data_IF_508998857470
#
_entry.id   IF_508998857470
#
_cell.length_a   1.000
_cell.length_b   1.000
_cell.length_c   1.000
_cell.angle_alpha   90.00
_cell.angle_beta   90.00
_cell.angle_gamma   90.00
#
_symmetry.space_group_name_H-M   'P 1'
#
loop_
_entity.id
_entity.type
_entity.pdbx_description
1 polymer ?
#
# COMPACT_ATOMS: atom_id res chain seq x y z
N UNK A 1 -33.03 9.53 -26.82
CA UNK A 1 -34.63 9.15 -27.55
C UNK A 1 -34.29 7.87 -28.77
N UNK A 2 -35.12 6.67 -28.38
CA UNK A 2 -35.19 5.70 -29.47
C UNK A 2 -36.56 5.61 -30.01
N UNK A 3 -36.75 5.64 -31.45
CA UNK A 3 -37.98 6.13 -32.04
C UNK A 3 -37.84 4.56 -32.60
N UNK A 4 -38.97 3.72 -32.68
CA UNK A 4 -39.21 2.39 -33.14
C UNK A 4 -40.23 2.50 -34.50
N UNK A 5 -40.31 2.80 -35.26
CA UNK A 5 -41.10 2.96 -36.75
C UNK A 5 -41.25 1.42 -37.56
N UNK A 6 -42.78 1.18 -37.38
CA UNK A 6 -43.22 -0.39 -37.74
C UNK A 6 -43.97 0.32 -39.25
N UNK A 7 -44.05 -0.49 -40.31
CA UNK A 7 -44.74 -0.42 -41.40
C UNK A 7 -45.43 -2.00 -42.17
N UNK A 8 -46.72 -1.41 -41.85
CA UNK A 8 -47.36 -2.52 -42.84
C UNK A 8 -47.50 -2.12 -44.48
N UNK A 9 -47.15 -2.95 -45.08
CA UNK A 9 -47.59 -2.49 -46.73
C UNK A 9 -49.13 -2.34 -47.34
N UNK A 10 -49.84 -3.15 -46.08
CA UNK A 10 -51.43 -3.34 -46.94
C UNK A 10 -51.34 -1.52 -47.06
N UNK A 11 -52.84 -1.55 -47.23
CA UNK A 11 -53.33 -0.13 -47.56
C UNK A 11 -52.60 1.36 -47.97
N UNK A 12 -52.20 0.87 -49.15
CA UNK A 12 -50.82 1.80 -49.09
C UNK A 12 -49.92 2.49 -48.24
N UNK A 13 -49.74 1.67 -47.14
CA UNK A 13 -48.93 1.74 -46.19
C UNK A 13 -49.67 2.59 -44.92
N UNK A 14 -50.88 3.07 -44.68
CA UNK A 14 -51.55 3.11 -43.78
C UNK A 14 -52.42 2.14 -42.87
N UNK A 15 -51.94 0.95 -42.78
CA UNK A 15 -52.81 0.22 -41.89
C UNK A 15 -51.52 0.34 -40.56
N UNK A 16 -52.62 -0.43 -39.42
CA UNK A 16 -52.06 0.07 -38.23
C UNK A 16 -51.77 -0.68 -37.75
N UNK A 17 -50.66 -0.51 -37.06
CA UNK A 17 -49.95 -1.95 -35.90
C UNK A 17 -49.67 -1.17 -34.93
N UNK A 18 -50.03 -2.46 -33.84
CA UNK A 18 -49.94 -2.02 -32.20
C UNK A 18 -48.59 -2.86 -31.86
N UNK A 19 -47.66 -2.30 -31.41
CA UNK A 19 -46.90 -2.72 -31.10
C UNK A 19 -46.73 -2.39 -29.18
N UNK A 20 -45.75 -3.66 -28.77
CA UNK A 20 -45.83 -3.93 -27.01
C UNK A 20 -44.16 -4.73 -27.00
N UNK A 21 -43.82 -4.36 -25.91
CA UNK A 21 -42.45 -4.90 -25.08
C UNK A 21 -42.96 -6.47 -24.66
N UNK A 22 -42.50 -7.79 -24.85
CA UNK A 22 -42.88 -8.58 -24.01
C UNK A 22 -42.15 -9.11 -22.74
N UNK A 23 -40.70 -9.37 -23.09
CA UNK A 23 -39.50 -9.64 -22.14
C UNK A 23 -38.56 -8.65 -21.20
N UNK A 24 -38.67 -7.41 -21.12
CA UNK A 24 -38.44 -6.64 -20.71
C UNK A 24 -39.29 -5.84 -19.73
N UNK A 25 -39.38 -5.96 -18.13
CA UNK A 25 -40.14 -4.60 -17.24
C UNK A 25 -39.31 -3.20 -17.65
N UNK A 26 -38.50 -3.36 -17.30
CA UNK A 26 -37.50 -1.80 -17.18
C UNK A 26 -38.23 -1.14 -19.05
N UNK A 27 -38.66 -1.63 -19.36
CA UNK A 27 -38.74 -1.04 -20.73
C UNK A 27 -40.13 -0.75 -21.46
N UNK A 28 -40.77 -0.03 -21.58
CA UNK A 28 -42.19 0.54 -22.21
C UNK A 28 -41.88 1.30 -23.81
N UNK A 29 -43.32 1.23 -24.67
CA UNK A 29 -42.89 1.42 -25.91
C UNK A 29 -44.67 2.12 -25.63
N UNK A 30 -44.55 3.66 -25.85
CA UNK A 30 -45.56 4.12 -26.17
C UNK A 30 -45.67 5.52 -27.48
N UNK A 31 -47.34 4.99 -27.95
CA UNK A 31 -47.11 5.42 -29.65
C UNK A 31 -47.40 6.86 -29.48
N UNK A 32 -46.78 7.50 -30.56
CA UNK A 32 -46.50 8.86 -30.54
C UNK A 32 -47.51 9.53 -31.39
N UNK A 33 -48.90 10.19 -30.94
CA UNK A 33 -49.59 11.24 -31.36
C UNK A 33 -49.34 12.18 -32.27
N UNK A 34 -49.59 12.79 -33.38
CA UNK A 34 -49.17 13.94 -34.07
C UNK A 34 -49.26 15.25 -33.69
N UNK A 35 -49.53 15.62 -32.15
CA UNK A 35 -49.07 16.38 -31.59
C UNK A 35 -48.15 16.51 -30.27
N UNK A 36 -47.64 14.96 -30.69
CA UNK A 36 -46.32 15.17 -29.87
C UNK A 36 -44.59 16.07 -29.90
N UNK A 37 -44.57 16.33 -31.60
CA UNK A 37 -43.31 17.59 -32.12
C UNK A 37 -43.83 17.76 -33.25
N UNK A 38 -44.63 18.55 -33.40
CA UNK A 38 -45.14 19.23 -34.92
C UNK A 38 -46.06 19.50 -35.16
N UNK A 39 -46.92 20.77 -35.18
CA UNK A 39 -47.55 21.54 -35.66
C UNK A 39 -47.92 21.19 -37.18
N UNK A 40 -49.27 20.76 -38.14
CA UNK A 40 -49.33 20.42 -39.25
C UNK A 40 -49.42 21.95 -39.91
N UNK A 41 -49.28 22.28 -41.28
CA UNK A 41 -49.72 23.72 -41.77
C UNK A 41 -51.02 23.40 -41.84
N UNK A 42 -51.33 24.31 -41.36
CA UNK A 42 -53.06 24.53 -41.93
C UNK A 42 -53.31 24.39 -43.34
N UNK A 43 -53.89 23.24 -43.57
CA UNK A 43 -54.02 23.02 -45.04
C UNK A 43 -54.63 21.96 -45.68
N UNK A 44 -54.75 20.65 -44.80
CA UNK A 44 -55.01 19.64 -45.50
C UNK A 44 -56.21 18.64 -44.63
N UNK A 45 -56.75 18.77 -45.67
CA UNK A 45 -58.25 18.07 -45.79
C UNK A 45 -58.03 16.39 -46.21
N UNK A 46 -57.66 15.94 -45.27
CA UNK A 46 -57.80 14.08 -45.94
C UNK A 46 -56.87 13.49 -45.14
N UNK A 47 -57.35 12.33 -44.24
CA UNK A 47 -56.92 11.45 -43.60
C UNK A 47 -55.46 12.10 -42.60
N UNK A 48 -55.71 11.87 -41.48
CA UNK A 48 -54.41 12.10 -40.85
C UNK A 48 -53.90 10.82 -40.83
N UNK A 49 -52.80 10.75 -41.62
CA UNK A 49 -51.46 9.25 -41.24
C UNK A 49 -51.52 8.29 -39.77
N UNK A 50 -51.75 7.23 -40.65
CA UNK A 50 -52.06 6.52 -39.25
C UNK A 50 -50.54 6.54 -38.67
N UNK A 51 -50.15 6.91 -37.14
CA UNK A 51 -48.55 7.08 -36.62
C UNK A 51 -48.64 5.51 -36.08
N UNK A 52 -47.61 5.03 -36.86
CA UNK A 52 -46.76 3.88 -36.27
C UNK A 52 -45.60 3.92 -36.01
N UNK A 53 -45.08 5.65 -35.42
CA UNK A 53 -43.53 5.89 -34.22
C UNK A 53 -43.85 5.40 -33.12
N UNK A 54 -43.11 4.91 -32.58
CA UNK A 54 -43.27 4.68 -31.17
C UNK A 54 -42.11 5.06 -30.50
N UNK A 55 -42.24 5.15 -29.33
CA UNK A 55 -41.30 6.04 -28.41
C UNK A 55 -40.86 4.63 -27.23
N UNK A 56 -39.35 4.65 -27.21
CA UNK A 56 -39.23 3.43 -26.37
C UNK A 56 -38.53 3.99 -25.36
N UNK A 57 -38.48 3.75 -24.43
CA UNK A 57 -38.61 4.55 -22.95
C UNK A 57 -37.95 3.69 -21.99
N UNK A 58 -36.85 3.87 -21.13
CA UNK A 58 -36.79 3.19 -19.78
C UNK A 58 -37.92 3.43 -18.73
N UNK A 59 -38.33 2.63 -17.80
CA UNK A 59 -39.14 2.79 -16.40
C UNK A 59 -38.43 3.35 -15.12
N UNK A 60 -37.14 2.81 -14.72
CA UNK A 60 -36.36 2.99 -14.17
C UNK A 60 -34.91 2.99 -14.66
N UNK A 61 -33.87 4.13 -13.94
CA UNK A 61 -32.72 4.24 -13.82
C UNK A 61 -31.80 2.78 -14.29
N UNK A 62 -31.13 2.44 -15.09
CA UNK A 62 -29.83 1.76 -15.05
C UNK A 62 -28.85 1.59 -14.98
N UNK A 63 -28.28 0.90 -14.09
CA UNK A 63 -26.92 0.60 -13.77
C UNK A 63 -26.12 -0.25 -14.37
N UNK A 64 -24.84 0.34 -15.27
CA UNK A 64 -24.58 -0.52 -16.18
C UNK A 64 -23.51 -1.70 -15.55
N UNK A 65 -23.32 -1.46 -13.99
CA UNK A 65 -21.97 -2.22 -12.90
C UNK A 65 -23.07 -3.80 -12.77
N UNK A 66 -24.61 -3.73 -12.56
CA UNK A 66 -25.21 -4.36 -12.40
C UNK A 66 -26.18 -5.19 -14.03
N UNK A 67 -25.93 -4.28 -15.35
CA UNK A 67 -26.58 -4.65 -16.39
C UNK A 67 -25.97 -3.87 -17.57
N UNK A 68 -25.12 -4.18 -18.06
CA UNK A 68 -24.18 -4.11 -19.24
C UNK A 68 -25.03 -3.54 -20.44
N UNK A 69 -25.96 -5.12 -20.72
CA UNK A 69 -26.79 -4.73 -21.78
C UNK A 69 -28.41 -5.21 -21.68
N UNK A 70 -29.05 -4.57 -22.01
CA UNK A 70 -31.05 -4.92 -22.26
C UNK A 70 -31.39 -5.15 -23.25
N UNK A 71 -31.87 -6.38 -23.38
CA UNK A 71 -32.28 -7.76 -24.44
C UNK A 71 -33.91 -7.34 -23.98
N UNK A 72 -34.58 -6.77 -25.10
CA UNK A 72 -36.05 -6.83 -25.45
C UNK A 72 -36.54 -7.75 -26.53
N UNK A 73 -37.58 -8.04 -26.64
CA UNK A 73 -38.70 -8.24 -28.09
C UNK A 73 -39.93 -7.33 -27.75
N UNK A 74 -39.68 -6.83 -29.34
CA UNK A 74 -40.54 -6.10 -29.97
C UNK A 74 -41.90 -6.88 -30.60
N UNK A 75 -42.96 -6.78 -30.00
CA UNK A 75 -43.94 -7.57 -30.65
C UNK A 75 -44.95 -6.70 -31.54
N UNK A 76 -45.08 -6.57 -32.57
CA UNK A 76 -46.12 -5.98 -33.49
C UNK A 76 -47.37 -6.59 -33.95
N UNK A 77 -48.18 -6.40 -33.83
CA UNK A 77 -49.69 -7.03 -34.82
C UNK A 77 -49.88 -5.92 -35.41
N UNK A 78 -50.83 -6.29 -37.06
CA UNK A 78 -51.66 -5.62 -37.40
C UNK A 78 -52.95 -5.93 -37.15
N UNK A 79 -53.91 -5.26 -37.97
CA UNK A 79 -55.25 -5.10 -37.88
C UNK A 79 -55.72 -6.26 -37.60
N UNK A 80 -55.18 -7.50 -38.79
CA UNK A 80 -55.48 -8.79 -38.61
C UNK A 80 -55.17 -9.74 -37.78
N UNK A 81 -54.25 -9.19 -37.05
CA UNK A 81 -53.66 -9.59 -36.35
C UNK A 81 -52.47 -10.49 -36.40
N UNK A 82 -51.87 -10.65 -37.47
CA UNK A 82 -50.72 -11.16 -37.97
C UNK A 82 -49.08 -10.71 -37.15
N UNK A 83 -48.67 -11.38 -36.48
CA UNK A 83 -47.60 -11.19 -35.63
C UNK A 83 -46.43 -10.75 -36.38
N UNK A 84 -45.29 -9.71 -35.67
CA UNK A 84 -43.94 -9.94 -36.07
C UNK A 84 -43.06 -9.47 -34.85
N UNK A 85 -42.26 -10.25 -34.85
CA UNK A 85 -41.49 -9.85 -33.62
C UNK A 85 -39.54 -9.87 -34.07
N UNK A 86 -39.16 -8.61 -33.24
CA UNK A 86 -37.64 -7.63 -33.23
C UNK A 86 -37.06 -8.06 -32.08
N UNK A 87 -36.01 -8.41 -32.18
CA UNK A 87 -34.99 -8.20 -30.77
C UNK A 87 -34.12 -7.40 -30.82
N UNK A 88 -34.23 -6.26 -29.72
CA UNK A 88 -33.59 -5.28 -29.48
C UNK A 88 -32.40 -5.71 -28.44
N UNK A 89 -31.00 -4.62 -29.12
CA UNK A 89 -30.47 -4.82 -27.87
C UNK A 89 -29.62 -3.30 -27.58
N UNK A 90 -30.16 -3.09 -26.14
CA UNK A 90 -29.32 -1.95 -25.63
C UNK A 90 -28.03 -1.96 -25.09
N UNK A 91 -26.96 -1.40 -25.73
CA UNK A 91 -26.20 -1.30 -24.39
C UNK A 91 -26.00 -0.26 -23.76
N UNK A 92 -25.78 -0.35 -22.40
CA UNK A 92 -25.62 0.76 -21.32
C UNK A 92 -24.30 1.28 -21.00
N UNK A 93 -24.30 2.60 -21.28
CA UNK A 93 -22.67 3.06 -21.70
C UNK A 93 -22.04 3.71 -19.56
N UNK A 94 -21.19 3.38 -19.78
CA UNK A 94 -20.33 3.50 -18.26
C UNK A 94 -20.65 5.34 -18.21
N UNK A 95 -20.47 5.56 -16.89
CA UNK A 95 -20.11 6.52 -16.25
C UNK A 95 -19.73 6.21 -14.82
N UNK A 96 -18.71 7.63 -14.33
CA UNK A 96 -17.70 7.11 -13.80
C UNK A 96 -18.60 7.72 -12.48
N UNK A 97 -19.12 6.36 -11.75
CA UNK A 97 -19.94 6.49 -10.25
C UNK A 97 -19.59 5.90 -9.44
N UNK A 98 -18.90 4.47 -9.56
CA UNK A 98 -18.31 4.07 -8.72
C UNK A 98 -16.74 4.57 -7.89
N UNK A 99 -16.01 3.98 -7.13
CA UNK A 99 -14.77 4.56 -6.51
C UNK A 99 -13.83 3.11 -6.60
N UNK A 100 -12.76 4.03 -6.75
CA UNK A 100 -11.58 3.09 -6.43
C UNK A 100 -11.65 2.23 -4.96
N UNK A 101 -11.33 1.38 -4.97
CA UNK A 101 -11.17 0.36 -3.77
C UNK A 101 -10.20 -0.52 -3.33
N UNK A 102 -9.05 -0.42 -2.40
CA UNK A 102 -8.20 -0.66 -2.33
C UNK A 102 -7.89 -2.55 -1.78
N UNK A 103 -7.68 -3.22 -2.34
CA UNK A 103 -7.57 -5.08 -1.69
C UNK A 103 -7.66 -5.20 -0.26
N UNK A 104 -7.21 -4.02 0.46
CA UNK A 104 -6.99 -3.99 1.65
C UNK A 104 -6.72 -2.91 2.31
N UNK A 105 -7.13 -2.46 3.30
CA UNK A 105 -7.61 -1.14 4.27
C UNK A 105 -6.13 -0.85 4.64
N UNK A 106 -5.23 -1.58 5.00
CA UNK A 106 -4.18 -1.86 5.52
C UNK A 106 -2.99 -3.10 4.98
N UNK A 107 -1.89 -2.49 4.18
CA UNK A 107 -0.72 -2.82 3.53
C UNK A 107 0.54 -3.32 4.63
N UNK A 108 1.03 -4.63 4.98
CA UNK A 108 2.02 -5.16 5.57
C UNK A 108 3.55 -5.06 4.91
N UNK A 109 4.19 -4.45 5.04
CA UNK A 109 5.45 -4.60 4.35
C UNK A 109 6.78 -4.77 5.13
N UNK A 110 7.81 -5.52 5.41
CA UNK A 110 9.04 -5.21 5.91
C UNK A 110 10.16 -5.29 4.92
N UNK A 111 10.82 -4.32 5.88
CA UNK A 111 12.61 -4.28 5.02
C UNK A 111 13.59 -3.93 5.59
N UNK A 112 14.66 -4.79 5.06
CA UNK A 112 15.96 -5.10 5.75
C UNK A 112 16.56 -4.01 6.35
N UNK A 113 16.91 -2.70 6.88
CA UNK A 113 17.70 -2.50 7.22
C UNK A 113 18.91 -1.60 6.58
N UNK A 114 19.64 -0.59 6.30
CA UNK A 114 21.25 -1.06 5.25
C UNK A 114 20.96 -1.37 3.56
N UNK A 115 19.62 -1.35 3.36
CA UNK A 115 20.02 -2.06 2.00
C UNK A 115 20.07 -0.70 1.23
N UNK A 116 20.97 -1.01 0.46
CA UNK A 116 21.46 -0.05 -0.70
C UNK A 116 20.69 0.04 -1.52
N UNK A 117 20.66 1.64 -2.13
CA UNK A 117 19.64 2.62 -3.41
C UNK A 117 20.37 1.47 -4.64
N UNK A 118 18.75 1.23 -5.35
CA UNK A 118 19.41 0.99 -6.87
C UNK A 118 19.93 2.01 -7.54
N UNK A 119 21.22 2.63 -7.71
CA UNK A 119 21.90 3.53 -8.21
C UNK A 119 21.24 3.47 -9.85
N UNK A 120 19.77 4.02 -9.59
CA UNK A 120 19.12 4.59 -10.83
C UNK A 120 19.81 5.94 -11.16
N UNK A 121 20.72 5.21 -12.18
CA UNK A 121 22.29 6.80 -12.68
C UNK A 121 21.97 7.59 -12.83
N UNK A 122 22.38 8.88 -11.68
CA UNK A 122 22.52 10.21 -12.59
C UNK A 122 23.20 10.25 -13.39
N UNK A 123 22.39 10.17 -14.87
CA UNK A 123 22.84 10.41 -16.21
C UNK A 123 21.98 9.96 -17.19
N UNK A 124 21.07 10.70 -17.36
CA UNK A 124 20.57 10.63 -18.76
C UNK A 124 19.26 11.94 -18.82
N UNK A 125 19.44 12.90 -19.11
CA UNK A 125 17.96 14.24 -19.03
C UNK A 125 18.39 13.50 -20.64
N UNK A 126 16.65 12.89 -20.83
CA UNK A 126 15.81 12.28 -22.02
C UNK A 126 16.02 10.85 -21.98
N UNK A 127 15.38 10.38 -21.55
CA UNK A 127 14.36 9.00 -21.37
C UNK A 127 13.04 9.18 -20.79
N UNK A 128 12.02 9.35 -21.47
CA UNK A 128 10.67 9.40 -20.86
C UNK A 128 10.21 8.16 -19.83
N UNK A 129 10.82 7.53 -19.74
CA UNK A 129 10.78 6.11 -18.67
C UNK A 129 12.01 6.58 -17.41
N UNK A 130 11.89 7.32 -17.09
CA UNK A 130 12.68 7.23 -15.18
C UNK A 130 12.04 6.13 -14.39
N UNK A 131 13.56 4.72 -14.35
CA UNK A 131 13.38 3.99 -13.82
C UNK A 131 13.52 4.48 -12.13
N UNK A 132 12.16 3.88 -11.38
CA UNK A 132 11.92 4.41 -10.21
C UNK A 132 13.22 4.57 -9.40
N UNK A 133 13.38 5.75 -8.43
CA UNK A 133 14.28 5.87 -7.82
C UNK A 133 14.42 4.79 -6.50
N UNK A 134 15.14 4.28 -6.16
CA UNK A 134 15.90 3.85 -4.53
C UNK A 134 14.86 1.80 -4.94
N UNK A 135 14.69 1.20 -4.19
CA UNK A 135 14.50 -0.19 -4.02
C UNK A 135 12.94 -0.42 -3.77
N UNK A 136 12.64 -1.34 -4.51
CA UNK A 136 11.05 -2.19 -4.48
C UNK A 136 10.72 -2.71 -2.78
N UNK A 137 10.03 -2.17 -1.99
CA UNK A 137 9.40 -1.77 -1.35
C UNK A 137 8.11 -3.22 -0.86
N UNK A 138 7.34 -3.29 -1.96
CA UNK A 138 5.71 -3.83 -1.94
C UNK A 138 5.32 -3.20 -3.14
N UNK A 139 3.85 -3.89 -3.52
CA UNK A 139 2.79 -3.31 -4.20
C UNK A 139 1.33 -2.99 -3.62
N UNK A 140 0.80 -1.81 -3.87
CA UNK A 140 -0.75 -1.46 -3.21
C UNK A 140 -1.59 -2.12 -4.92
N UNK A 141 -2.45 -2.51 -4.46
CA UNK A 141 -3.59 -2.78 -5.37
C UNK A 141 -4.77 -2.25 -5.18
N UNK A 142 -5.74 -1.44 -5.53
CA UNK A 142 -6.94 -1.05 -5.78
C UNK A 142 -7.79 -1.50 -7.05
N UNK A 143 -9.47 -1.67 -6.99
CA UNK A 143 -9.75 -2.04 -8.27
C UNK A 143 -10.90 -0.97 -8.29
N UNK A 144 -11.18 -0.77 -9.60
CA UNK A 144 -12.59 -0.07 -9.73
C UNK A 144 -13.51 -0.40 -10.74
N UNK A 145 -14.61 -0.62 -10.40
CA UNK A 145 -15.95 -1.22 -11.03
C UNK A 145 -16.77 -0.64 -12.40
N UNK A 146 -15.76 0.47 -12.31
CA UNK A 146 -16.33 1.53 -14.06
C UNK A 146 -16.12 0.95 -14.71
N UNK A 147 -16.11 0.96 -16.44
CA UNK A 147 -15.53 0.73 -17.80
C UNK A 147 -14.22 1.65 -18.15
N UNK A 148 -13.34 1.08 -18.90
CA UNK A 148 -12.17 1.29 -19.43
C UNK A 148 -11.54 2.60 -19.01
N UNK A 149 -11.14 3.69 -19.59
CA UNK A 149 -10.69 5.05 -18.77
C UNK A 149 -11.59 5.58 -17.41
N UNK A 150 -12.81 5.08 -17.41
CA UNK A 150 -13.46 5.62 -16.04
C UNK A 150 -12.99 4.76 -14.82
N UNK A 151 -12.55 2.94 -15.27
CA UNK A 151 -11.98 2.44 -14.43
C UNK A 151 -10.36 2.41 -13.97
N UNK A 152 -9.85 3.19 -14.80
CA UNK A 152 -8.36 2.91 -14.64
C UNK A 152 -8.02 4.48 -13.29
N UNK A 153 -6.87 3.71 -13.05
CA UNK A 153 -6.44 4.11 -11.55
C UNK A 153 -5.18 4.66 -11.52
N UNK A 154 -4.66 6.18 -11.08
CA UNK A 154 -3.71 6.39 -11.09
C UNK A 154 -3.57 6.17 -9.16
N UNK A 155 -2.75 5.75 -9.06
CA UNK A 155 -1.68 5.57 -7.49
C UNK A 155 -1.12 6.88 -7.06
N UNK A 156 -1.39 7.92 -6.25
CA UNK A 156 -0.20 8.87 -5.47
C UNK A 156 0.03 8.95 -3.75
N UNK A 157 0.90 9.33 -3.17
CA UNK A 157 1.30 9.10 -2.07
C UNK A 157 0.33 10.68 -1.45
N UNK A 158 0.22 10.20 -0.24
CA UNK A 158 -0.56 11.35 0.59
C UNK A 158 0.52 11.92 1.49
N UNK A 159 0.81 13.18 1.74
CA UNK A 159 1.71 13.85 2.19
C UNK A 159 2.12 13.47 3.85
N UNK A 160 1.31 12.93 4.41
CA UNK A 160 0.76 12.31 6.29
C UNK A 160 2.13 11.29 6.09
N UNK A 161 2.85 11.06 7.26
CA UNK A 161 4.39 10.42 7.59
C UNK A 161 4.06 10.50 8.88
N UNK A 162 3.62 9.17 9.87
CA UNK A 162 3.86 8.77 11.20
C UNK A 162 5.34 7.91 11.28
N UNK A 163 6.21 8.13 12.24
CA UNK A 163 7.32 7.15 12.21
C UNK A 163 7.54 6.62 13.97
N UNK A 164 7.26 5.44 14.13
CA UNK A 164 7.65 5.14 15.40
C UNK A 164 9.40 4.59 15.73
N UNK A 165 9.84 4.99 17.30
CA UNK A 165 10.79 4.69 17.26
C UNK A 165 10.80 3.53 18.23
N UNK A 166 12.08 2.41 18.19
CA UNK A 166 12.41 0.98 19.02
C UNK A 166 11.93 1.61 20.17
N UNK A 167 11.33 0.70 21.23
CA UNK A 167 10.14 0.50 21.90
C UNK A 167 11.79 0.41 23.21
N UNK A 168 11.99 0.81 24.18
CA UNK A 168 13.12 0.37 25.02
C UNK A 168 14.60 0.65 24.72
N UNK A 169 15.30 1.20 24.17
CA UNK A 169 16.21 1.54 23.77
C UNK A 169 17.10 1.95 25.10
N UNK A 170 18.08 1.68 25.78
CA UNK A 170 18.46 1.87 26.84
C UNK A 170 19.15 2.99 26.70
N UNK A 171 18.74 3.79 27.94
CA UNK A 171 18.86 5.21 27.98
C UNK A 171 20.77 5.67 27.94
N UNK A 172 21.31 4.66 28.49
CA UNK A 172 23.08 4.77 28.69
C UNK A 172 23.41 4.60 27.40
N UNK A 173 22.81 4.34 26.43
CA UNK A 173 23.33 4.30 24.79
C UNK A 173 24.02 5.68 24.11
N UNK A 174 24.77 6.22 23.35
CA UNK A 174 24.71 7.18 22.85
C UNK A 174 23.50 7.25 21.88
N UNK A 175 22.71 8.96 22.81
CA UNK A 175 21.66 8.47 21.50
C UNK A 175 22.19 9.15 19.89
N UNK A 176 21.64 8.46 19.30
CA UNK A 176 21.83 8.75 17.56
C UNK A 176 21.96 10.46 17.53
N UNK A 177 22.78 10.74 17.04
CA UNK A 177 22.70 12.19 16.65
C UNK A 177 20.77 12.56 16.45
N UNK A 178 20.22 13.32 17.50
CA UNK A 178 18.94 13.85 17.20
C UNK A 178 18.47 14.07 16.23
N UNK A 179 16.90 13.71 15.99
CA UNK A 179 16.66 13.42 14.08
C UNK A 179 15.94 15.01 13.74
N UNK A 180 17.17 15.96 14.71
CA UNK A 180 17.54 17.42 13.75
C UNK A 180 17.88 17.15 12.10
N UNK A 181 18.39 16.17 11.52
CA UNK A 181 18.96 15.88 10.35
C UNK A 181 17.58 15.16 9.50
N UNK A 182 16.48 14.29 10.06
CA UNK A 182 15.14 13.96 9.79
C UNK A 182 14.19 14.82 9.61
N UNK A 183 14.84 15.53 8.49
CA UNK A 183 13.67 16.59 8.01
C UNK A 183 12.73 16.01 6.56
N UNK A 184 12.64 15.19 7.13
CA UNK A 184 11.48 14.48 6.77
C UNK A 184 10.33 14.67 6.91
N UNK A 185 9.72 15.39 6.69
CA UNK A 185 8.00 16.22 6.61
C UNK A 185 7.00 15.39 6.15
N UNK A 186 7.69 14.67 4.92
CA UNK A 186 6.04 14.25 4.00
C UNK A 186 6.60 12.73 3.68
N UNK A 187 5.87 11.76 3.18
CA UNK A 187 5.90 10.36 3.18
C UNK A 187 6.70 10.09 1.39
N UNK A 188 6.45 11.50 0.94
CA UNK A 188 7.30 11.78 -0.71
C UNK A 188 8.53 11.91 -0.40
N UNK A 189 9.42 12.47 0.56
CA UNK A 189 10.63 12.53 0.92
C UNK A 189 11.58 10.97 1.02
N UNK A 190 10.15 9.70 1.48
CA UNK A 190 11.24 8.76 1.73
C UNK A 190 10.70 7.37 0.98
N UNK A 191 9.72 7.81 0.38
CA UNK A 191 8.67 6.90 -0.70
C UNK A 191 8.69 7.48 -1.89
N UNK A 192 8.71 6.56 -2.59
CA UNK A 192 7.61 6.92 -4.18
C UNK A 192 6.62 5.63 -4.33
N UNK A 193 5.47 6.09 -5.08
CA UNK A 193 4.44 5.05 -5.11
C UNK A 193 4.47 4.89 -7.37
N UNK A 194 4.51 3.90 -7.61
CA UNK A 194 4.87 3.67 -9.14
C UNK A 194 3.07 3.85 -9.74
N UNK A 195 2.97 4.98 -10.57
CA UNK A 195 1.34 5.94 -10.02
C UNK A 195 0.11 4.62 -11.51
N UNK A 196 1.14 3.89 -12.16
CA UNK A 196 0.02 2.89 -12.80
C UNK A 196 -0.01 1.62 -12.09
N UNK A 197 1.10 1.03 -11.79
CA UNK A 197 1.06 -0.16 -11.20
C UNK A 197 1.08 -0.92 -9.81
N UNK A 198 1.05 0.70 -9.31
CA UNK A 198 1.31 0.53 -7.60
C UNK A 198 2.30 0.00 -6.55
N UNK A 199 3.44 0.09 -7.51
CA UNK A 199 4.52 -0.13 -6.72
C UNK A 199 4.72 0.99 -5.72
N UNK A 200 5.64 0.48 -4.77
CA UNK A 200 6.28 1.48 -3.85
C UNK A 200 7.88 1.22 -3.58
N UNK A 201 8.39 2.35 -3.20
CA UNK A 201 9.89 1.90 -3.57
C UNK A 201 10.03 3.17 -2.36
N UNK A 202 11.35 2.69 -1.24
CA UNK A 202 11.62 3.64 -0.33
C UNK A 202 13.20 4.59 -1.81
N UNK A 203 13.14 5.37 -0.83
CA UNK A 203 14.59 6.49 -1.68
C UNK A 203 15.29 6.59 -0.56
N UNK A 204 15.39 5.85 0.23
CA UNK A 204 16.06 5.97 1.65
C UNK A 204 16.60 4.28 1.95
N UNK A 205 18.03 4.58 2.35
CA UNK A 205 18.25 3.01 3.38
C UNK A 205 17.60 3.85 4.86
N UNK A 206 17.12 2.55 5.91
CA UNK A 206 16.81 3.12 7.04
C UNK A 206 17.44 2.07 7.84
N UNK A 207 18.02 2.62 9.23
CA UNK A 207 18.47 2.44 9.93
C UNK A 207 17.28 2.22 11.52
N UNK A 208 17.50 0.52 11.78
CA UNK A 208 16.63 0.09 12.92
C UNK A 208 16.60 0.78 14.40
N UNK A 209 17.97 1.11 14.45
CA UNK A 209 17.91 2.09 15.93
C UNK A 209 17.65 3.50 16.17
N UNK A 210 17.28 4.13 14.77
CA UNK A 210 16.05 5.22 15.04
C UNK A 210 14.64 4.83 14.76
N UNK A 211 14.30 4.13 13.52
CA UNK A 211 12.77 3.53 13.38
C UNK A 211 12.67 1.70 13.16
N UNK A 212 11.39 2.25 14.06
CA UNK A 212 11.29 0.44 13.88
C UNK A 212 9.52 0.58 13.03
N UNK A 213 8.99 1.40 12.98
CA UNK A 213 7.66 1.16 11.82
C UNK A 213 7.03 2.70 11.27
N UNK A 214 7.59 2.60 10.12
CA UNK A 214 7.13 3.66 9.60
C UNK A 214 5.23 3.75 8.70
N UNK A 215 4.74 4.88 8.63
CA UNK A 215 3.00 4.48 8.38
C UNK A 215 3.05 5.97 7.36
N UNK A 216 2.24 5.53 6.44
CA UNK A 216 1.45 6.69 5.30
C UNK A 216 0.41 5.94 4.79
N UNK A 217 -0.19 6.76 4.01
CA UNK A 217 -1.37 6.21 2.69
C UNK A 217 -1.09 6.51 1.65
N UNK A 218 -1.14 5.57 0.81
CA UNK A 218 -1.63 5.79 -0.58
C UNK A 218 -3.27 6.13 -1.23
N UNK A 219 -3.14 7.11 -1.98
CA UNK A 219 -4.69 7.55 -2.51
C UNK A 219 -4.52 6.70 -3.94
N UNK A 220 -5.70 6.23 -4.70
CA UNK A 220 -6.27 5.92 -5.54
C UNK A 220 -7.07 6.53 -6.17
N UNK A 221 -6.95 7.00 -7.62
CA UNK A 221 -7.70 7.97 -8.14
C UNK A 221 -7.89 7.62 -9.74
N UNK A 222 -9.08 7.67 -9.81
CA UNK A 222 -9.89 7.34 -11.02
C UNK A 222 -9.44 8.05 -12.20
N UNK A 223 -9.49 7.70 -13.53
CA UNK A 223 -9.73 8.36 -14.97
C UNK A 223 -11.19 9.07 -15.20
N UNK A 224 -11.71 9.75 -14.94
CA UNK A 224 -13.27 10.09 -15.58
C UNK A 224 -12.98 10.73 -17.31
N UNK A 225 -13.68 10.24 -18.20
CA UNK A 225 -13.52 10.84 -19.48
C UNK A 225 -14.28 11.90 -19.78
N UNK A 226 -15.80 12.10 -19.22
CA UNK A 226 -16.30 13.26 -19.31
C UNK A 226 -16.08 14.30 -18.84
N UNK A 227 -16.27 15.61 -19.54
CA UNK A 227 -16.12 16.77 -18.79
C UNK A 227 -16.67 17.42 -17.66
N UNK A 228 -18.27 17.07 -17.38
CA UNK A 228 -18.85 16.84 -16.51
C UNK A 228 -18.52 16.50 -15.06
N UNK A 229 -17.68 15.20 -15.48
CA UNK A 229 -17.39 13.44 -14.52
C UNK A 229 -16.59 14.07 -13.44
N UNK A 230 -16.66 13.88 -12.03
CA UNK A 230 -15.69 13.76 -11.00
C UNK A 230 -15.14 12.65 -10.73
N UNK A 231 -13.91 12.99 -10.61
CA UNK A 231 -12.94 11.78 -9.73
C UNK A 231 -12.83 11.19 -8.51
N UNK A 232 -13.30 10.38 -8.06
CA UNK A 232 -13.35 9.85 -7.12
C UNK A 232 -11.68 9.37 -6.61
N UNK A 233 -11.87 8.58 -5.46
CA UNK A 233 -10.56 8.10 -4.83
C UNK A 233 -11.31 7.14 -3.66
N UNK A 234 -10.01 6.01 -3.51
CA UNK A 234 -9.83 5.29 -2.27
C UNK A 234 -8.53 5.82 -1.61
N UNK A 235 -8.60 5.13 -0.64
CA UNK A 235 -7.22 5.48 0.21
C UNK A 235 -6.81 4.08 0.93
N UNK A 236 -5.74 3.89 1.46
CA UNK A 236 -5.25 2.54 2.36
C UNK A 236 -4.02 3.07 2.77
N UNK A 237 -3.90 2.34 3.96
CA UNK A 237 -2.92 2.52 4.98
C UNK A 237 -1.42 1.56 4.70
N UNK A 238 -0.24 2.28 4.53
CA UNK A 238 0.92 1.38 4.37
C UNK A 238 1.81 1.30 5.90
N UNK A 239 2.22 0.52 6.09
CA UNK A 239 3.05 0.15 7.41
C UNK A 239 3.99 -0.91 6.92
N UNK A 240 5.24 0.21 7.00
CA UNK A 240 6.45 -0.20 6.86
C UNK A 240 7.49 -0.82 8.30
N UNK A 241 7.67 -1.88 8.27
CA UNK A 241 8.38 -2.59 9.23
C UNK A 241 9.45 -2.69 8.78
N UNK A 242 10.86 -1.56 9.81
CA UNK A 242 12.14 -1.66 9.76
C UNK A 242 12.83 -3.04 10.84
N UNK A 243 13.26 -4.02 9.54
CA UNK A 243 13.81 -5.11 10.16
C UNK A 243 15.21 -5.04 10.60
N UNK A 244 15.78 -4.92 11.52
CA UNK A 244 17.31 -4.95 12.73
C UNK A 244 17.96 -6.21 11.93
N UNK A 245 19.22 -5.24 11.75
CA UNK A 245 20.36 -6.35 10.96
C UNK A 245 21.84 -6.45 11.89
N UNK A 246 21.98 -6.92 12.70
CA UNK A 246 23.83 -6.48 13.32
C UNK A 246 24.46 -6.27 12.42
N UNK A 247 24.36 -4.68 12.96
CA UNK A 247 25.50 -3.85 12.26
C UNK A 247 26.03 -2.82 13.47
N UNK A 248 25.95 -2.78 14.28
CA UNK A 248 25.98 -2.23 15.68
C UNK A 248 27.24 -3.07 16.28
N UNK A 249 28.34 -2.31 16.77
CA UNK A 249 29.70 -2.57 16.98
C UNK A 249 29.44 -3.00 18.64
N UNK A 250 29.87 -4.01 19.02
CA UNK A 250 29.83 -3.99 20.75
C UNK A 250 30.40 -3.18 21.11
N UNK A 251 29.99 -2.35 22.13
CA UNK A 251 30.53 -1.12 23.09
C UNK A 251 30.80 -1.57 24.85
N UNK A 252 31.79 -1.34 25.03
CA UNK A 252 32.65 -1.24 26.67
C UNK A 252 31.95 -1.05 27.71
N UNK A 253 32.14 -1.05 28.91
CA UNK A 253 31.45 -0.42 30.14
C UNK A 253 32.30 -0.91 31.33
N UNK A 254 31.96 0.38 32.21
CA UNK A 254 32.66 -0.53 33.50
C UNK A 254 31.90 -1.65 34.71
N UNK A 255 32.42 -2.65 34.65
CA UNK A 255 31.63 -3.68 35.68
C UNK A 255 31.98 -2.98 37.35
N UNK A 256 31.15 -3.65 38.42
CA UNK A 256 31.55 -3.36 39.20
C UNK A 256 31.73 -4.92 39.67
N UNK A 257 32.73 -5.03 40.18
CA UNK A 257 33.76 -6.09 40.82
C UNK A 257 33.25 -6.64 42.04
N UNK A 258 32.01 -6.56 42.15
CA UNK A 258 30.86 -7.24 43.45
C UNK A 258 30.70 -8.38 42.35
N UNK A 259 31.10 -9.63 43.22
CA UNK A 259 30.27 -11.30 42.65
C UNK A 259 29.38 -11.10 42.36
N UNK A 260 28.82 -11.96 40.89
CA UNK A 260 28.45 -13.33 40.84
C UNK A 260 28.36 -13.40 39.40
N UNK A 261 29.11 -14.65 39.07
CA UNK A 261 28.61 -15.94 38.30
C UNK A 261 29.09 -15.39 36.64
N UNK A 262 29.73 -16.07 36.33
CA UNK A 262 29.99 -16.54 34.71
C UNK A 262 28.84 -16.45 33.73
N UNK A 263 27.80 -16.19 33.92
CA UNK A 263 26.58 -16.18 32.95
C UNK A 263 26.30 -14.78 32.60
N UNK A 264 25.93 -14.62 31.29
CA UNK A 264 25.41 -13.27 30.88
C UNK A 264 24.66 -12.68 31.80
N UNK A 265 24.85 -11.12 32.52
CA UNK A 265 24.19 -10.63 33.73
C UNK A 265 23.14 -9.27 32.52
N UNK A 266 21.75 -9.77 32.67
CA UNK A 266 20.71 -8.57 32.23
C UNK A 266 20.94 -7.28 33.30
N UNK A 267 21.30 -6.73 32.06
CA UNK A 267 21.47 -5.56 32.30
C UNK A 267 19.98 -4.39 32.47
N UNK A 268 19.98 -3.92 33.19
CA UNK A 268 18.77 -2.60 33.57
C UNK A 268 19.54 -0.91 33.62
N UNK A 269 18.62 -0.44 33.04
CA UNK A 269 18.89 1.13 33.02
C UNK A 269 18.99 2.13 34.46
N UNK A 270 18.48 1.30 35.38
CA UNK A 270 19.14 1.53 36.46
C UNK A 270 20.27 1.12 37.45
N UNK A 271 20.70 0.12 36.44
CA UNK A 271 22.29 -0.36 36.98
C UNK A 271 23.54 0.80 36.86
N UNK A 272 23.52 1.94 36.17
CA UNK A 272 24.36 2.97 36.48
C UNK A 272 25.45 2.59 35.59
N UNK A 273 25.26 2.11 34.40
CA UNK A 273 26.20 1.43 33.31
C UNK A 273 27.04 3.16 33.27
N UNK A 274 28.64 3.15 33.20
CA UNK A 274 29.54 4.08 32.59
C UNK A 274 30.29 3.46 31.61
N UNK A 275 29.96 3.87 30.55
CA UNK A 275 31.03 3.83 28.89
C UNK A 275 32.53 4.55 29.75
N UNK A 276 33.23 3.16 28.52
CA UNK A 276 34.89 3.37 29.01
C UNK A 276 35.42 3.55 27.65
N UNK A 277 35.98 4.53 27.36
CA UNK A 277 37.10 4.78 26.01
C UNK A 277 38.07 3.41 26.44
N UNK A 278 38.91 3.27 27.77
CA UNK A 278 40.01 2.70 28.30
C UNK A 278 39.68 1.71 29.73
N UNK A 279 40.51 0.89 30.10
CA UNK A 279 40.70 0.14 31.02
C UNK A 279 42.17 0.34 32.06
N UNK A 280 42.40 0.49 33.68
CA UNK A 280 43.11 1.12 33.80
C UNK A 280 43.31 -0.02 35.16
N UNK A 281 43.77 -0.71 34.92
CA UNK A 281 44.39 -2.57 35.75
C UNK A 281 45.47 -2.42 36.71
N UNK A 282 45.44 -2.46 37.70
CA UNK A 282 46.78 -2.99 38.71
C UNK A 282 47.26 -3.57 39.18
N UNK A 283 47.99 -4.41 39.20
CA UNK A 283 48.74 -5.18 39.38
C UNK A 283 49.78 -5.28 40.24
N UNK A 284 50.06 -6.00 41.60
CA UNK A 284 51.32 -5.93 42.43
C UNK A 284 52.39 -6.60 41.57
N UNK A 285 53.52 -6.43 41.96
CA UNK A 285 54.76 -6.42 41.41
C UNK A 285 55.09 -8.03 41.99
N UNK A 286 55.70 -9.08 41.10
CA UNK A 286 56.05 -10.45 41.97
C UNK A 286 54.74 -11.31 41.75
N UNK A 287 53.30 -10.90 41.23
CA UNK A 287 52.42 -11.73 41.09
C UNK A 287 52.41 -13.08 40.21
N UNK A 288 52.15 -14.58 39.91
CA UNK A 288 52.67 -15.47 38.99
C UNK A 288 51.79 -15.29 37.19
N UNK A 289 53.04 -15.27 36.76
CA UNK A 289 52.25 -15.05 35.15
C UNK A 289 50.73 -15.65 34.87
N UNK A 290 49.64 -15.14 34.24
CA UNK A 290 48.37 -15.68 33.99
C UNK A 290 47.37 -15.18 35.59
N UNK A 291 48.09 -14.18 36.29
CA UNK A 291 47.06 -13.94 37.47
C UNK A 291 45.73 -12.68 36.20
N UNK A 292 44.76 -12.74 36.83
CA UNK A 292 44.12 -11.82 36.44
C UNK A 292 43.81 -11.18 37.25
N UNK A 293 44.24 -9.85 35.62
CA UNK A 293 44.13 -8.18 36.37
C UNK A 293 43.11 -7.58 36.83
N UNK A 294 41.91 -7.91 36.02
CA UNK A 294 40.59 -7.38 35.60
C UNK A 294 39.87 -7.67 34.83
N UNK A 295 38.68 -7.41 34.95
CA UNK A 295 37.62 -7.76 34.29
C UNK A 295 36.87 -6.30 33.16
N UNK A 296 36.44 -6.99 32.06
CA UNK A 296 35.85 -6.07 30.54
C UNK A 296 34.71 -6.32 31.07
N UNK A 297 33.67 -5.13 30.84
CA UNK A 297 32.31 -5.68 30.01
C UNK A 297 32.33 -5.36 29.15
N UNK A 298 31.41 -6.55 28.28
CA UNK A 298 30.82 -5.77 26.62
C UNK A 298 29.39 -6.05 26.52
N UNK A 299 28.62 -5.40 25.68
CA UNK A 299 27.04 -4.92 25.67
C UNK A 299 26.92 -5.09 23.58
N UNK A 300 26.35 -5.62 23.17
CA UNK A 300 26.26 -5.67 21.61
C UNK A 300 24.81 -5.19 21.74
N UNK A 301 24.04 -4.21 21.40
CA UNK A 301 23.06 -3.46 21.19
C UNK A 301 22.14 -4.85 20.45
N UNK A 302 22.60 -5.49 19.59
CA UNK A 302 21.93 -5.69 17.99
C UNK A 302 21.45 -7.13 18.57
N UNK A 303 22.36 -8.14 19.81
CA UNK A 303 22.05 -9.53 20.18
C UNK A 303 20.61 -9.14 21.21
N UNK A 304 20.14 -8.28 21.56
CA UNK A 304 19.54 -7.67 22.81
C UNK A 304 18.15 -7.43 22.24
N UNK A 305 16.85 -8.54 21.34
CA UNK A 305 16.21 -7.88 20.89
C UNK A 305 14.98 -7.30 21.87
N UNK A 306 14.25 -6.67 21.94
CA UNK A 306 12.78 -5.98 22.21
C UNK A 306 12.44 -6.90 22.63
N UNK A 307 12.61 -7.09 23.69
CA UNK A 307 11.36 -7.76 24.53
C UNK A 307 9.96 -7.15 25.20
N UNK A 308 8.80 -7.86 24.70
CA UNK A 308 7.59 -7.23 24.62
C UNK A 308 7.03 -5.85 26.19
N UNK A 309 6.65 -5.12 25.78
CA UNK A 309 6.58 -3.86 27.07
C UNK A 309 5.98 -4.38 27.85
N UNK A 310 5.89 -5.82 28.15
CA UNK A 310 5.20 -5.89 29.96
C UNK A 310 6.74 -6.80 30.58
N UNK A 311 7.48 -7.05 29.99
CA UNK A 311 8.97 -7.31 30.58
C UNK A 311 9.56 -6.26 30.77
N UNK A 312 10.68 -6.44 32.12
CA UNK A 312 11.62 -5.59 32.55
C UNK A 312 12.49 -6.22 31.12
N UNK A 313 12.92 -5.15 30.72
CA UNK A 313 14.27 -4.97 29.51
C UNK A 313 15.47 -5.74 30.29
N UNK A 314 16.14 -6.61 29.15
CA UNK A 314 16.95 -7.11 29.66
C UNK A 314 18.07 -6.81 28.41
N UNK A 315 19.23 -6.56 28.50
CA UNK A 315 20.48 -6.91 27.83
C UNK A 315 21.27 -7.60 27.86
N UNK A 316 21.91 -8.58 27.14
CA UNK A 316 22.77 -9.78 27.30
C UNK A 316 24.14 -9.27 26.88
N UNK A 317 24.92 -8.63 28.64
CA UNK A 317 26.31 -8.50 28.87
C UNK A 317 27.17 -9.37 29.30
N UNK A 318 28.16 -9.89 28.18
CA UNK A 318 29.37 -10.58 28.50
C UNK A 318 30.62 -9.84 29.38
N UNK A 319 31.07 -10.78 29.99
CA UNK A 319 31.92 -10.19 30.85
C UNK A 319 33.65 -11.21 30.56
N UNK A 320 34.49 -10.05 30.14
CA UNK A 320 35.63 -11.18 30.01
C UNK A 320 36.96 -10.43 30.89
N UNK A 321 37.78 -11.89 31.09
CA UNK A 321 38.48 -11.90 32.14
C UNK A 321 40.04 -11.30 31.39
N UNK A 322 40.94 -10.46 31.99
CA UNK A 322 41.91 -10.33 31.49
C UNK A 322 43.25 -10.51 32.44
N UNK A 323 44.11 -11.19 31.05
CA UNK A 323 45.34 -12.19 31.99
C UNK A 323 46.94 -11.97 31.51
N UNK A 324 47.62 -11.38 32.87
CA UNK A 324 48.91 -10.76 32.54
C UNK A 324 49.76 -11.32 31.59
N UNK A 325 50.26 -11.57 30.50
CA UNK A 325 51.14 -11.92 29.64
C UNK A 325 52.19 -11.69 30.30
N UNK A 326 53.44 -12.50 29.10
CA UNK A 326 54.53 -12.88 29.80
C UNK A 326 55.16 -12.68 28.22
N UNK A 327 56.53 -11.47 28.07
CA UNK A 327 56.51 -11.29 26.88
C UNK A 327 56.28 -10.48 25.55
N UNK A 328 55.96 -11.11 24.42
CA UNK A 328 55.50 -10.54 23.02
C UNK A 328 54.48 -11.04 22.64
N UNK A 329 54.29 -12.22 24.15
CA UNK A 329 52.70 -12.59 23.29
C UNK A 329 51.53 -11.82 23.50
N UNK A 330 50.16 -12.06 22.79
CA UNK A 330 49.29 -10.95 22.85
C UNK A 330 48.54 -11.77 23.99
N UNK A 331 47.86 -10.59 24.67
CA UNK A 331 47.23 -10.21 25.84
C UNK A 331 45.91 -11.04 25.57
N UNK A 332 45.72 -12.19 26.39
CA UNK A 332 43.97 -12.84 25.86
C UNK A 332 43.23 -12.35 26.60
N UNK A 333 41.97 -11.62 25.82
CA UNK A 333 40.56 -11.75 26.72
C UNK A 333 39.96 -13.05 26.56
N UNK A 334 39.36 -13.38 27.38
CA UNK A 334 38.83 -14.15 27.13
C UNK A 334 37.34 -14.24 27.69
N UNK A 335 36.37 -13.95 26.91
CA UNK A 335 35.29 -13.95 27.28
C UNK A 335 34.26 -15.20 27.04
N UNK A 336 33.15 -14.91 28.34
CA UNK A 336 32.60 -16.47 28.53
C UNK A 336 31.05 -16.90 27.74
N UNK A 337 30.86 -17.09 26.55
CA UNK A 337 29.42 -17.36 26.28
C UNK A 337 28.87 -18.14 26.85
N UNK A 338 27.58 -17.41 27.19
CA UNK A 338 26.17 -18.44 28.07
C UNK A 338 26.27 -19.75 26.60
N UNK A 339 26.02 -20.75 27.02
CA UNK A 339 26.18 -22.22 26.21
C UNK A 339 24.51 -21.80 25.11
N UNK A 340 23.86 -21.06 25.93
CA UNK A 340 21.97 -21.08 25.09
C UNK A 340 22.17 -19.68 24.22
N UNK A 341 22.99 -19.02 23.87
CA UNK A 341 23.26 -17.87 22.86
C UNK A 341 23.98 -18.09 22.11
N UNK A 342 22.98 -18.85 21.38
CA UNK A 342 23.29 -18.89 19.87
C UNK A 342 22.96 -18.11 19.01
N UNK A 343 23.92 -17.30 18.54
CA UNK A 343 23.00 -16.28 17.53
C UNK A 343 21.77 -17.28 16.78
N UNK A 344 20.92 -17.18 16.28
CA UNK A 344 19.92 -17.83 15.05
C UNK A 344 20.88 -17.59 13.75
N UNK A 345 21.44 -18.86 13.92
CA UNK A 345 21.98 -18.87 12.40
C UNK A 345 21.15 -18.69 11.34
N UNK A 346 21.32 -18.20 10.39
CA UNK A 346 21.12 -18.31 8.89
C UNK A 346 20.16 -19.77 8.66
N UNK A 347 18.93 -20.01 9.12
CA UNK A 347 17.97 -20.48 9.00
C UNK A 347 17.01 -19.81 7.97
N UNK A 348 17.73 -19.89 6.62
CA UNK A 348 17.54 -20.18 4.89
C UNK A 348 18.74 -19.69 4.46
N UNK A 349 19.21 -21.00 3.80
CA UNK A 349 19.75 -21.75 2.90
C UNK A 349 18.34 -21.34 1.73
#
# INVERSE_FOLDING_TARGET
MAYIQARDPDFDGRDRVDCTVLDNSNLSLRRLTPTDDHKPPLGASDGYPVNNDFLLSLEAPVDRETTQMLVARIHCTDEAKNPSDKLIRIRVLDINDEAPTFLWPIFYFSVKENRKLNSGGRGAENSTNKSPQGYRIGRVIAYDRDQGDNANIIYRLLPQLEISQPVGRPSFLPQPDSPRDLFMHEATDLFQVDSFTGEVFALRPFDAEQIDMIKFQVIAVDQPTAPDSISHTGTASVHVRIVDVNDWSPIFFKTNDKESTAHGYNIDDSDGITLVDSYIFSVPENKPAYTIVGRIGVLDPDVSFWVNANTTQVYVAFHGLVRAGEGDYPKEVQFLLPPDIACPDDQHK
#
